data_IF_592447425066
#
_entry.id   IF_592447425066
#
_cell.length_a   1.000
_cell.length_b   1.000
_cell.length_c   1.000
_cell.angle_alpha   90.00
_cell.angle_beta   90.00
_cell.angle_gamma   90.00
#
_symmetry.space_group_name_H-M   'P 1'
#
loop_
_entity.id
_entity.type
_entity.pdbx_description
1 polymer ?
#
# COMPACT_ATOMS: atom_id res chain seq x y z
N UNK A 1 -23.48 6.06 -32.07
CA UNK A 1 -22.51 5.26 -32.37
C UNK A 1 -22.60 3.91 -32.82
N UNK A 2 -22.43 3.79 -34.19
CA UNK A 2 -22.70 2.08 -34.74
C UNK A 2 -21.82 1.08 -33.97
N UNK A 3 -21.51 0.30 -34.07
CA UNK A 3 -21.05 -1.05 -33.87
C UNK A 3 -19.92 -0.73 -34.25
N UNK A 4 -18.76 -0.85 -34.32
CA UNK A 4 -16.98 -0.52 -35.50
C UNK A 4 -17.18 -2.30 -35.66
N UNK A 5 -17.52 -2.31 -37.27
CA UNK A 5 -16.99 -3.75 -37.57
C UNK A 5 -15.21 -3.73 -37.77
N UNK A 6 -15.05 -4.86 -37.58
CA UNK A 6 -13.26 -5.41 -37.82
C UNK A 6 -12.94 -5.22 -38.52
N UNK A 7 -11.83 -4.06 -38.93
CA UNK A 7 -10.85 -3.92 -40.92
C UNK A 7 -10.43 -4.96 -41.24
N UNK A 8 -10.07 -6.08 -40.01
CA UNK A 8 -9.45 -7.23 -40.70
C UNK A 8 -10.06 -8.17 -41.62
N UNK A 9 -10.88 -8.46 -40.70
CA UNK A 9 -12.06 -10.22 -41.13
C UNK A 9 -13.73 -9.42 -41.86
N UNK A 10 -13.68 -8.04 -41.60
CA UNK A 10 -14.99 -7.55 -41.90
C UNK A 10 -16.11 -8.24 -41.61
N UNK A 11 -16.27 -9.26 -40.31
CA UNK A 11 -17.21 -10.53 -39.75
C UNK A 11 -17.41 -10.00 -38.59
N UNK A 12 -16.72 -9.90 -37.51
CA UNK A 12 -16.89 -9.43 -36.56
C UNK A 12 -16.94 -8.01 -35.65
N UNK A 13 -17.74 -8.01 -34.62
CA UNK A 13 -17.37 -6.59 -34.05
C UNK A 13 -15.62 -6.56 -33.83
N UNK A 14 -14.98 -5.08 -33.54
CA UNK A 14 -13.82 -4.11 -33.26
C UNK A 14 -14.15 -4.47 -31.72
N UNK A 15 -13.16 -4.96 -31.16
CA UNK A 15 -13.47 -4.85 -29.59
C UNK A 15 -11.88 -4.25 -29.61
N UNK A 16 -11.00 -4.89 -30.02
CA UNK A 16 -9.61 -3.81 -30.01
C UNK A 16 -9.41 -2.55 -31.10
N UNK A 17 -8.75 -1.47 -30.17
CA UNK A 17 -8.32 -0.28 -30.80
C UNK A 17 -6.63 -0.58 -30.90
N UNK A 18 -6.09 -0.63 -31.97
CA UNK A 18 -4.91 -0.15 -32.03
C UNK A 18 -4.30 0.99 -32.98
N UNK A 19 -3.57 1.75 -32.10
CA UNK A 19 -3.09 2.59 -32.16
C UNK A 19 -1.29 2.25 -32.57
N UNK A 20 -0.92 2.53 -34.00
CA UNK A 20 0.40 2.15 -34.75
C UNK A 20 1.25 3.41 -34.65
N UNK A 21 2.10 4.28 -34.33
CA UNK A 21 3.18 5.39 -34.57
C UNK A 21 4.41 5.04 -35.62
N UNK A 22 4.35 5.06 -37.15
CA UNK A 22 4.98 4.50 -37.88
C UNK A 22 5.90 5.93 -38.36
N UNK A 23 7.08 6.32 -38.35
CA UNK A 23 7.81 7.72 -38.98
C UNK A 23 6.93 8.97 -38.66
N UNK A 24 6.42 9.16 -37.00
CA UNK A 24 6.02 10.53 -36.85
C UNK A 24 4.59 10.06 -37.63
N UNK A 25 3.91 9.61 -38.05
CA UNK A 25 2.62 8.95 -38.85
C UNK A 25 2.03 8.16 -37.67
N UNK A 26 0.86 8.45 -37.29
CA UNK A 26 -0.46 8.07 -36.23
C UNK A 26 -1.34 7.21 -37.02
N UNK A 27 -1.49 5.87 -37.33
CA UNK A 27 -1.87 4.85 -37.79
C UNK A 27 -2.84 4.38 -36.96
N UNK A 28 -4.64 4.27 -36.83
CA UNK A 28 -5.45 3.55 -36.46
C UNK A 28 -6.14 2.43 -36.60
N UNK A 29 -6.29 1.22 -36.00
CA UNK A 29 -6.92 0.11 -36.90
C UNK A 29 -7.86 -0.59 -35.73
N UNK A 30 -9.23 -0.67 -36.12
CA UNK A 30 -10.24 -1.41 -35.01
C UNK A 30 -10.14 -2.86 -35.70
N UNK A 31 -10.41 -3.81 -34.29
CA UNK A 31 -9.74 -5.03 -34.90
C UNK A 31 -10.69 -5.97 -33.87
N UNK A 32 -11.37 -7.43 -34.64
CA UNK A 32 -11.67 -7.90 -33.17
C UNK A 32 -10.41 -8.85 -32.70
N UNK A 33 -11.05 -9.49 -31.23
CA UNK A 33 -10.10 -10.50 -30.46
C UNK A 33 -8.95 -11.12 -31.45
N UNK A 34 -9.63 -12.03 -32.26
CA UNK A 34 -9.31 -12.55 -33.27
C UNK A 34 -8.10 -12.43 -34.03
N UNK A 35 -8.57 -11.54 -34.64
CA UNK A 35 -7.74 -10.45 -35.52
C UNK A 35 -6.33 -10.03 -34.70
N UNK A 36 -6.93 -9.49 -33.45
CA UNK A 36 -5.66 -8.63 -33.10
C UNK A 36 -4.66 -9.83 -32.45
N UNK A 37 -5.05 -10.99 -32.03
CA UNK A 37 -4.61 -12.02 -31.32
C UNK A 37 -3.55 -12.78 -32.50
N UNK A 38 -4.08 -13.17 -33.45
CA UNK A 38 -3.32 -13.67 -34.63
C UNK A 38 -2.15 -12.57 -35.28
N UNK A 39 -2.50 -11.46 -35.50
CA UNK A 39 -1.55 -9.95 -35.78
C UNK A 39 -0.31 -9.84 -34.83
N UNK A 40 0.13 -10.81 -33.30
CA UNK A 40 0.63 -10.87 -33.12
C UNK A 40 0.60 -9.37 -31.59
N UNK A 41 -0.61 -8.60 -32.43
CA UNK A 41 -1.00 -7.67 -30.90
C UNK A 41 -1.73 -8.35 -29.46
N UNK A 42 -0.45 -9.44 -29.52
CA UNK A 42 -0.88 -9.79 -27.71
C UNK A 42 -0.73 -8.25 -26.99
N UNK A 43 -2.28 -7.40 -26.72
CA UNK A 43 -2.32 -7.37 -25.24
C UNK A 43 -1.64 -8.52 -24.51
N UNK A 44 -0.45 -8.08 -24.14
CA UNK A 44 -0.19 -8.51 -22.94
C UNK A 44 -0.99 -8.27 -22.30
N UNK A 45 -2.28 -8.58 -22.20
CA UNK A 45 -2.82 -8.93 -20.56
C UNK A 45 -1.90 -9.16 -19.87
N UNK A 46 -1.41 -8.49 -19.65
CA UNK A 46 -0.05 -8.65 -17.98
C UNK A 46 -1.14 -9.08 -17.58
N UNK A 47 -1.86 -10.43 -17.75
CA UNK A 47 -2.01 -11.38 -16.34
C UNK A 47 -0.95 -11.53 -15.50
N UNK A 48 -0.84 -10.42 -14.83
CA UNK A 48 0.04 -10.39 -13.48
C UNK A 48 -0.60 -11.11 -12.66
N UNK A 49 0.32 -12.09 -12.82
CA UNK A 49 -0.40 -13.40 -11.81
C UNK A 49 -0.58 -12.93 -10.99
N UNK A 50 -1.30 -13.22 -9.53
CA UNK A 50 -1.32 -12.40 -8.53
C UNK A 50 -0.25 -13.29 -7.61
N UNK A 51 0.72 -13.85 -7.82
CA UNK A 51 1.93 -14.04 -7.83
C UNK A 51 2.95 -13.49 -8.17
N UNK A 52 2.70 -13.09 -9.07
CA UNK A 52 3.79 -11.44 -9.67
C UNK A 52 3.54 -10.33 -9.30
N UNK A 53 2.14 -10.18 -8.32
CA UNK A 53 2.51 -9.02 -7.35
C UNK A 53 2.36 -8.94 -6.50
N UNK A 54 1.98 -10.32 -5.78
CA UNK A 54 2.51 -10.54 -4.52
C UNK A 54 4.12 -10.80 -4.05
N UNK A 55 5.39 -11.11 -5.40
CA UNK A 55 6.49 -10.99 -5.48
C UNK A 55 6.93 -9.76 -5.43
N UNK A 56 6.32 -8.59 -5.85
CA UNK A 56 7.01 -7.51 -5.82
C UNK A 56 6.57 -6.72 -4.57
N UNK A 57 5.81 -7.16 -3.92
CA UNK A 57 5.09 -6.75 -2.36
C UNK A 57 5.62 -7.26 -1.41
N UNK A 58 6.41 -8.42 -1.50
CA UNK A 58 7.04 -9.24 -0.66
C UNK A 58 8.42 -8.69 -0.08
N UNK A 59 9.01 -8.35 -1.83
CA UNK A 59 10.70 -7.58 -1.27
C UNK A 59 10.18 -6.35 -0.91
N UNK A 60 9.42 -5.90 0.42
CA UNK A 60 9.57 -4.63 0.20
C UNK A 60 10.22 -4.69 1.84
N UNK A 61 10.96 -3.51 2.19
CA UNK A 61 11.65 -3.79 3.65
C UNK A 61 10.65 -3.66 4.70
N UNK A 62 9.37 -3.07 4.24
CA UNK A 62 8.39 -3.12 5.31
C UNK A 62 7.44 -4.74 5.29
N UNK A 63 8.04 -5.88 4.50
CA UNK A 63 7.65 -6.94 4.46
C UNK A 63 8.12 -7.35 5.65
N UNK A 64 9.86 -7.36 5.54
CA UNK A 64 10.20 -8.02 6.50
C UNK A 64 10.29 -7.54 8.34
N UNK A 65 10.26 -6.28 8.22
CA UNK A 65 9.65 -5.79 9.61
C UNK A 65 8.55 -6.40 9.84
N UNK A 66 7.69 -6.26 8.87
CA UNK A 66 6.40 -7.00 9.43
C UNK A 66 6.48 -8.72 9.96
N UNK A 67 7.57 -9.63 9.36
CA UNK A 67 7.57 -10.79 9.18
C UNK A 67 8.56 -11.04 10.36
N UNK A 68 9.83 -10.08 11.25
CA UNK A 68 9.95 -9.65 12.71
C UNK A 68 9.24 -9.94 13.40
N UNK A 69 8.08 -8.79 13.46
CA UNK A 69 7.22 -8.22 14.04
C UNK A 69 6.02 -9.89 14.40
N UNK A 70 5.75 -10.14 13.76
CA UNK A 70 5.12 -11.48 13.87
C UNK A 70 5.44 -12.77 14.75
N UNK A 71 6.45 -12.73 15.25
CA UNK A 71 6.88 -13.82 15.98
C UNK A 71 6.77 -13.26 17.92
N UNK A 72 6.52 -11.60 17.64
CA UNK A 72 6.83 -11.30 18.94
C UNK A 72 5.45 -11.32 19.47
N UNK A 73 5.92 -12.07 20.96
CA UNK A 73 4.56 -11.90 22.23
C UNK A 73 4.98 -11.67 23.40
N UNK A 74 4.11 -11.28 24.24
CA UNK A 74 4.15 -10.64 25.42
C UNK A 74 4.68 -11.68 26.26
N UNK A 75 5.76 -11.76 27.10
CA UNK A 75 5.67 -12.68 28.38
C UNK A 75 5.04 -12.63 29.30
N UNK A 76 3.93 -11.55 29.33
CA UNK A 76 3.11 -12.15 30.27
C UNK A 76 1.82 -12.35 30.27
N UNK A 77 0.87 -11.49 29.31
CA UNK A 77 -0.13 -11.92 29.10
C UNK A 77 -0.47 -13.14 27.78
N UNK A 78 0.38 -13.86 27.62
CA UNK A 78 0.91 -14.82 25.93
C UNK A 78 0.65 -13.66 24.52
N UNK A 79 -0.01 -12.74 24.48
CA UNK A 79 -0.63 -12.06 23.69
C UNK A 79 0.34 -12.20 22.18
N UNK A 80 0.33 -12.02 21.29
CA UNK A 80 1.19 -11.93 19.81
C UNK A 80 1.01 -10.49 18.96
N UNK A 81 1.42 -10.04 18.44
CA UNK A 81 1.54 -8.91 17.62
C UNK A 81 0.52 -9.01 16.99
N UNK A 82 0.35 -10.57 16.03
CA UNK A 82 -0.26 -10.61 15.30
C UNK A 82 -1.88 -10.51 16.16
N UNK A 83 -2.27 -11.19 16.74
CA UNK A 83 -3.25 -11.28 17.88
C UNK A 83 -3.84 -9.28 17.77
N UNK A 84 -2.70 -8.85 17.93
CA UNK A 84 -3.05 -7.14 18.71
C UNK A 84 -3.45 -6.58 17.39
N UNK A 85 -2.61 -6.75 15.98
CA UNK A 85 -3.19 -6.59 14.77
C UNK A 85 -4.48 -6.96 14.00
N UNK A 86 -5.17 -8.35 14.93
CA UNK A 86 -6.38 -8.20 14.01
C UNK A 86 -7.43 -7.74 14.91
N UNK A 87 -7.57 -7.73 16.67
CA UNK A 87 -8.56 -7.55 17.60
C UNK A 87 -8.87 -6.19 17.60
N UNK A 88 -7.45 -5.69 17.61
CA UNK A 88 -7.10 -4.04 17.97
C UNK A 88 -7.20 -3.82 19.37
N UNK A 89 -6.82 -4.45 19.98
CA UNK A 89 -6.81 -4.57 21.25
C UNK A 89 -5.43 -5.65 21.93
N UNK A 90 -4.99 -4.52 23.06
CA UNK A 90 -3.62 -5.06 23.56
C UNK A 90 -4.18 -5.64 25.08
N UNK A 91 -3.40 -6.81 25.42
CA UNK A 91 -4.26 -7.06 26.85
C UNK A 91 -3.65 -7.19 28.10
N UNK A 92 -2.36 -6.57 28.26
CA UNK A 92 -2.00 -6.24 29.43
C UNK A 92 -0.90 -4.89 29.17
N UNK A 93 -0.70 -4.50 30.50
CA UNK A 93 0.48 -3.29 29.87
C UNK A 93 1.82 -3.31 29.81
N UNK A 94 2.02 -4.68 29.88
CA UNK A 94 3.57 -4.63 29.40
C UNK A 94 3.48 -4.73 27.62
N UNK A 95 2.35 -4.96 27.16
CA UNK A 95 2.13 -5.04 25.79
C UNK A 95 2.60 -3.49 25.06
N UNK A 96 2.34 -2.70 25.16
CA UNK A 96 2.85 -1.10 25.22
C UNK A 96 4.25 -1.10 24.93
N UNK A 97 5.20 -1.82 25.87
CA UNK A 97 6.55 -1.81 25.41
C UNK A 97 7.24 -2.59 24.53
N UNK A 98 6.52 -4.23 24.63
CA UNK A 98 6.76 -4.88 24.06
C UNK A 98 6.33 -4.34 22.18
N UNK A 99 5.37 -4.34 22.29
CA UNK A 99 5.00 -3.93 20.69
C UNK A 99 5.26 -2.63 20.51
N UNK A 100 6.16 -1.61 21.20
CA UNK A 100 6.22 0.06 20.45
C UNK A 100 7.04 0.17 19.42
N UNK A 101 7.75 -0.90 19.00
CA UNK A 101 8.09 -0.73 17.23
C UNK A 101 6.87 -0.61 16.78
N UNK A 102 6.16 -1.91 16.90
CA UNK A 102 4.76 -1.30 15.73
C UNK A 102 3.66 -0.82 16.39
N UNK A 103 3.46 -0.53 17.58
CA UNK A 103 2.29 0.94 18.20
C UNK A 103 2.55 1.93 17.22
N UNK A 104 4.06 2.67 17.45
CA UNK A 104 4.06 4.10 17.09
C UNK A 104 3.97 4.48 16.04
N UNK A 105 4.27 3.84 15.17
CA UNK A 105 4.13 4.03 13.25
C UNK A 105 2.68 3.88 13.10
N UNK A 106 2.04 2.96 13.77
CA UNK A 106 0.52 3.23 13.84
C UNK A 106 0.14 4.41 14.50
N UNK A 107 0.08 4.50 15.85
CA UNK A 107 -0.24 5.57 16.65
C UNK A 107 0.14 6.93 15.70
N UNK A 108 0.41 7.32 15.20
CA UNK A 108 1.22 8.13 14.39
C UNK A 108 0.29 8.23 12.84
N UNK A 109 -0.16 7.26 12.00
CA UNK A 109 -0.71 6.89 11.58
C UNK A 109 -2.49 8.04 11.53
N UNK A 110 -2.65 7.11 12.52
CA UNK A 110 -3.94 7.73 13.71
C UNK A 110 -4.33 8.87 13.71
N UNK A 111 -3.33 9.13 14.40
CA UNK A 111 -3.09 10.35 15.42
C UNK A 111 -2.35 11.67 14.71
N UNK A 112 -1.90 11.51 13.91
CA UNK A 112 -0.86 12.11 12.89
C UNK A 112 0.46 12.80 14.10
N UNK A 113 0.88 12.35 15.23
CA UNK A 113 1.74 12.41 16.00
C UNK A 113 1.65 11.43 17.23
N UNK A 114 2.65 10.75 17.37
CA UNK A 114 3.32 9.77 18.89
C UNK A 114 2.86 10.21 20.01
N UNK A 115 3.03 11.61 20.28
CA UNK A 115 2.94 12.56 21.14
C UNK A 115 1.79 13.53 21.56
N UNK A 116 1.02 13.91 22.32
CA UNK A 116 0.20 14.83 22.56
C UNK A 116 1.15 16.17 22.83
N UNK A 117 1.09 17.43 22.38
CA UNK A 117 2.08 18.28 22.82
C UNK A 117 0.83 19.67 23.49
N UNK A 118 -0.41 19.03 23.49
CA UNK A 118 -1.57 20.00 23.69
C UNK A 118 -1.47 21.23 22.87
N UNK A 119 -2.33 22.22 23.73
CA UNK A 119 -3.05 23.68 23.56
C UNK A 119 -1.68 24.65 24.36
N UNK A 120 -0.62 25.35 24.13
CA UNK A 120 0.34 25.98 24.68
C UNK A 120 -0.31 27.36 24.37
N UNK A 121 -0.87 28.08 25.39
CA UNK A 121 -1.03 29.39 25.71
C UNK A 121 0.50 30.10 24.89
N UNK A 122 0.24 31.23 23.86
CA UNK A 122 1.54 32.02 23.33
C UNK A 122 2.08 32.71 24.74
N UNK A 123 1.52 32.97 25.71
CA UNK A 123 2.05 33.55 27.20
C UNK A 123 2.60 32.64 28.22
N UNK A 124 2.62 31.52 27.67
CA UNK A 124 3.31 29.99 28.81
C UNK A 124 4.49 29.48 28.14
N UNK A 125 4.95 29.66 26.92
CA UNK A 125 5.59 28.56 25.67
C UNK A 125 6.79 28.65 26.95
N UNK A 126 7.44 29.39 27.35
CA UNK A 126 8.81 29.28 28.23
C UNK A 126 8.93 28.67 29.33
N UNK A 127 8.04 28.46 30.04
CA UNK A 127 8.15 27.99 31.44
C UNK A 127 7.63 26.85 31.27
N UNK A 128 6.66 25.85 30.18
CA UNK A 128 6.22 24.78 29.73
C UNK A 128 7.57 23.94 29.31
N UNK A 129 8.29 24.37 28.56
CA UNK A 129 9.06 23.59 27.85
C UNK A 129 10.58 23.93 28.96
N UNK A 130 10.65 24.63 29.53
CA UNK A 130 11.88 24.45 30.80
C UNK A 130 11.19 23.03 31.80
N UNK A 131 10.13 23.02 32.04
CA UNK A 131 9.07 21.86 32.77
C UNK A 131 9.36 20.24 32.28
N UNK A 132 9.34 20.66 30.86
CA UNK A 132 9.23 19.30 29.98
C UNK A 132 10.87 19.04 30.16
N UNK A 133 11.78 19.32 29.84
CA UNK A 133 13.08 19.30 29.78
C UNK A 133 13.70 19.31 31.10
N UNK A 134 13.37 19.25 32.49
CA UNK A 134 13.43 18.91 33.64
C UNK A 134 12.52 17.48 33.99
N UNK A 135 11.95 17.10 33.45
CA UNK A 135 11.41 16.21 33.25
C UNK A 135 12.00 15.02 32.62
N UNK A 136 12.44 14.94 31.51
CA UNK A 136 13.08 14.55 30.77
C UNK A 136 14.71 14.11 31.09
N UNK A 137 15.45 14.83 31.94
CA UNK A 137 16.19 14.69 32.42
C UNK A 137 16.83 13.62 34.09
N UNK A 138 15.79 13.01 34.62
CA UNK A 138 15.34 12.53 35.59
C UNK A 138 15.20 10.71 35.61
#
# INVERSE_FOLDING_TARGET
MGPQICQVCKKNLATVHLTEIIKNKKREIHMCEDCARNKGVAFKSQQFSISDLLSGLVNTQAAQEMAKMSQIKCPICGLSYLDFRQHGRLGCATDYTVFKDGLLPLLERIHGNTQHQGKIPTSSGETHKVSKELLELR
#
